data_IF_299932448797
#
_entry.id   IF_299932448797
#
_cell.length_a   1.000
_cell.length_b   1.000
_cell.length_c   1.000
_cell.angle_alpha   90.00
_cell.angle_beta   90.00
_cell.angle_gamma   90.00
#
_symmetry.space_group_name_H-M   'P 1'
#
loop_
_entity.id
_entity.type
_entity.pdbx_description
1 polymer ?
#
# COMPACT_ATOMS: atom_id res chain seq x y z
N UNK A 1 1.82 8.00 -6.91
CA UNK A 1 0.40 7.49 -6.91
C UNK A 1 -0.46 7.41 -7.41
N UNK A 2 -0.69 7.06 -8.40
CA UNK A 2 -2.34 7.58 -9.53
C UNK A 2 -3.35 6.85 -9.57
N UNK A 3 -3.28 6.21 -8.40
CA UNK A 3 -4.15 5.24 -8.11
C UNK A 3 -5.91 5.55 -8.20
N UNK A 4 -6.15 6.74 -6.89
CA UNK A 4 -7.21 7.65 -6.67
C UNK A 4 -7.62 8.01 -8.30
N UNK A 5 -7.09 8.49 -8.96
CA UNK A 5 -7.15 9.56 -10.10
C UNK A 5 -7.63 8.53 -11.20
N UNK A 6 -6.86 7.32 -11.49
CA UNK A 6 -7.55 5.92 -12.50
C UNK A 6 -8.23 5.84 -11.74
N UNK A 7 -9.00 5.57 -10.67
CA UNK A 7 -9.94 4.90 -9.73
C UNK A 7 -11.25 5.40 -10.17
N UNK A 8 -11.43 6.80 -9.66
CA UNK A 8 -12.17 8.00 -10.15
C UNK A 8 -12.66 8.09 -11.62
N UNK A 9 -11.61 7.80 -12.57
CA UNK A 9 -11.98 8.25 -14.03
C UNK A 9 -12.43 6.66 -14.76
N UNK A 10 -12.07 5.81 -14.30
CA UNK A 10 -12.17 4.20 -14.76
C UNK A 10 -13.50 3.47 -14.44
N UNK A 11 -13.50 3.37 -13.06
CA UNK A 11 -14.55 2.96 -12.36
C UNK A 11 -15.61 3.90 -11.55
N UNK A 12 -15.25 5.04 -10.50
CA UNK A 12 -16.56 5.34 -10.54
C UNK A 12 -17.14 6.39 -11.97
N UNK A 13 -16.49 6.96 -12.41
CA UNK A 13 -17.34 7.59 -13.95
C UNK A 13 -18.20 6.84 -14.27
N UNK A 14 -17.74 5.62 -14.20
CA UNK A 14 -18.45 4.56 -15.64
C UNK A 14 -19.80 3.67 -14.66
N UNK A 15 -19.37 3.67 -13.20
CA UNK A 15 -20.56 3.06 -12.50
C UNK A 15 -21.46 3.65 -12.08
N UNK A 16 -20.95 5.50 -11.60
CA UNK A 16 -22.21 6.37 -11.22
C UNK A 16 -23.06 6.61 -12.91
N UNK A 17 -22.59 6.67 -13.71
CA UNK A 17 -23.47 6.77 -15.11
C UNK A 17 -24.43 6.03 -15.45
N UNK A 18 -24.15 4.59 -15.41
CA UNK A 18 -24.68 3.52 -15.54
C UNK A 18 -25.52 3.10 -14.46
N UNK A 19 -25.63 3.21 -13.21
CA UNK A 19 -26.51 3.27 -12.28
C UNK A 19 -27.39 4.30 -11.86
N UNK A 20 -27.23 5.07 -11.81
CA UNK A 20 -27.74 6.16 -11.11
C UNK A 20 -27.66 7.49 -11.95
N UNK A 21 -27.24 7.87 -13.24
CA UNK A 21 -27.83 8.48 -14.31
C UNK A 21 -28.89 7.93 -15.68
N UNK A 22 -28.75 6.23 -15.84
CA UNK A 22 -29.56 5.20 -16.80
C UNK A 22 -30.67 5.07 -16.46
N UNK A 23 -31.90 5.88 -16.90
CA UNK A 23 -33.27 6.25 -16.78
C UNK A 23 -33.84 4.64 -16.81
N UNK A 24 -33.63 3.55 -16.45
CA UNK A 24 -33.99 2.27 -15.99
C UNK A 24 -34.75 2.32 -14.59
N UNK A 25 -35.97 1.57 -14.80
CA UNK A 25 -36.77 1.59 -13.64
C UNK A 25 -36.24 0.55 -12.16
N UNK A 26 -34.90 0.54 -11.86
CA UNK A 26 -35.21 0.18 -10.90
C UNK A 26 -35.27 1.04 -9.79
N UNK A 27 -35.36 0.70 -8.45
CA UNK A 27 -35.56 1.85 -7.02
C UNK A 27 -34.08 2.20 -6.99
N UNK A 28 -34.43 3.61 -6.49
CA UNK A 28 -33.67 4.49 -6.34
C UNK A 28 -33.33 4.65 -4.93
N UNK A 29 -33.11 2.61 -4.65
CA UNK A 29 -31.91 3.07 -3.57
C UNK A 29 -30.92 1.45 -3.71
N UNK A 30 -30.00 2.43 -4.21
CA UNK A 30 -28.36 1.62 -3.42
C UNK A 30 -27.28 2.14 -3.31
N UNK A 31 -26.85 3.11 -2.37
CA UNK A 31 -25.72 3.73 -1.78
C UNK A 31 -24.15 3.08 -2.22
N UNK A 32 -23.56 3.32 -1.75
CA UNK A 32 -22.12 2.98 -1.64
C UNK A 32 -22.58 1.11 -2.13
N UNK A 33 -23.37 0.51 -1.23
CA UNK A 33 -23.41 -1.03 -1.60
C UNK A 33 -23.32 -1.44 -3.25
N UNK A 34 -23.70 -0.91 -4.04
CA UNK A 34 -24.23 -1.21 -5.40
C UNK A 34 -23.04 -1.14 -5.82
N UNK A 35 -21.92 -0.34 -5.68
CA UNK A 35 -20.87 0.21 -6.04
C UNK A 35 -19.87 -0.56 -6.26
N UNK A 36 -19.51 -1.67 -4.51
CA UNK A 36 -18.75 -2.63 -3.86
C UNK A 36 -18.52 -3.57 -4.44
N UNK A 37 -19.24 -4.51 -6.05
CA UNK A 37 -19.03 -5.76 -6.60
C UNK A 37 -17.94 -4.75 -7.65
N UNK A 38 -18.50 -3.55 -8.88
CA UNK A 38 -17.75 -3.39 -10.04
C UNK A 38 -16.75 -2.92 -9.32
N UNK A 39 -16.52 -2.09 -7.90
CA UNK A 39 -15.55 -1.63 -7.47
C UNK A 39 -14.15 -2.83 -7.08
N UNK A 40 -14.61 -3.96 -6.48
CA UNK A 40 -14.11 -5.45 -6.43
C UNK A 40 -13.52 -6.05 -7.34
N UNK A 41 -14.03 -6.08 -8.84
CA UNK A 41 -13.51 -6.69 -9.85
C UNK A 41 -12.82 -5.46 -10.47
N UNK A 42 -13.22 -4.58 -10.09
CA UNK A 42 -11.76 -3.14 -11.04
C UNK A 42 -10.54 -3.39 -10.74
N UNK A 43 -10.67 -3.34 -9.30
CA UNK A 43 -9.49 -3.26 -8.39
C UNK A 43 -8.52 -4.62 -8.32
N UNK A 44 -9.35 -5.89 -8.85
CA UNK A 44 -8.20 -7.21 -8.66
C UNK A 44 -8.03 -7.13 -10.29
N UNK A 45 -8.30 -6.66 -11.44
CA UNK A 45 -8.48 -6.47 -12.36
C UNK A 45 -7.24 -5.30 -12.79
N UNK A 46 -7.38 -4.47 -11.99
CA UNK A 46 -6.02 -3.18 -11.86
C UNK A 46 -4.89 -3.40 -11.26
N UNK A 47 -5.00 -4.74 -10.12
CA UNK A 47 -4.22 -4.87 -9.50
C UNK A 47 -2.93 -6.10 -9.66
N UNK A 48 -3.73 -6.99 -10.89
CA UNK A 48 -3.15 -8.57 -11.58
C UNK A 48 -3.31 -8.19 -12.73
N UNK A 49 -4.28 -7.23 -13.75
CA UNK A 49 -3.71 -7.05 -14.65
C UNK A 49 -2.65 -5.94 -15.54
N UNK A 50 -2.54 -4.97 -14.71
CA UNK A 50 -1.92 -3.61 -15.15
C UNK A 50 -0.49 -3.53 -14.57
N UNK A 51 0.41 -3.67 -15.56
CA UNK A 51 1.52 -3.97 -15.64
C UNK A 51 1.80 -1.58 -15.44
N UNK A 52 2.72 -1.38 -14.39
CA UNK A 52 2.58 -0.18 -13.70
C UNK A 52 3.41 0.75 -14.85
N UNK A 53 2.43 1.44 -15.68
CA UNK A 53 3.12 2.58 -16.70
C UNK A 53 4.31 3.18 -16.03
N UNK A 54 5.60 3.22 -16.76
CA UNK A 54 6.43 4.43 -16.20
C UNK A 54 8.13 3.41 -16.11
N UNK A 55 8.93 4.29 -15.94
CA UNK A 55 10.67 4.01 -16.13
C UNK A 55 10.63 3.49 -14.93
N UNK A 56 9.87 3.29 -13.72
CA UNK A 56 10.37 2.83 -12.64
C UNK A 56 9.08 0.93 -12.24
N UNK A 57 8.19 0.79 -13.36
CA UNK A 57 7.35 0.02 -13.30
C UNK A 57 8.13 -1.38 -13.96
N UNK A 58 8.75 -1.67 -14.38
CA UNK A 58 9.53 -2.78 -14.13
C UNK A 58 9.12 -3.74 -15.06
N UNK A 59 7.94 -3.53 -15.84
CA UNK A 59 6.99 -4.49 -16.38
C UNK A 59 6.23 -5.38 -15.03
N UNK A 60 6.08 -4.94 -14.44
CA UNK A 60 5.58 -5.61 -12.86
C UNK A 60 4.19 -5.10 -12.70
N UNK A 61 3.02 -6.00 -12.22
CA UNK A 61 1.97 -5.11 -11.67
C UNK A 61 2.03 -4.77 -10.42
N UNK A 62 0.85 -3.52 -9.84
CA UNK A 62 0.99 -3.48 -8.31
C UNK A 62 1.12 -4.49 -7.49
N UNK A 63 0.57 -5.66 -7.55
CA UNK A 63 0.38 -6.35 -6.73
C UNK A 63 1.77 -7.59 -6.88
N UNK A 64 2.64 -8.03 -7.84
CA UNK A 64 3.72 -8.20 -7.90
C UNK A 64 4.48 -7.10 -7.38
N UNK A 65 4.93 -5.94 -7.53
CA UNK A 65 5.75 -5.09 -6.91
C UNK A 65 5.78 -4.97 -5.19
N UNK A 66 4.22 -5.12 -5.02
CA UNK A 66 4.23 -5.23 -3.71
C UNK A 66 4.56 -6.33 -2.59
N UNK A 67 4.25 -7.62 -3.45
CA UNK A 67 4.78 -8.68 -3.05
C UNK A 67 6.69 -8.92 -3.28
N UNK A 68 7.29 -8.30 -3.96
CA UNK A 68 8.36 -8.10 -4.01
C UNK A 68 9.14 -7.26 -3.02
N UNK A 69 8.33 -6.38 -2.36
CA UNK A 69 8.97 -4.93 -1.63
C UNK A 69 9.61 -5.79 -0.07
N UNK A 70 9.34 -6.77 0.10
CA UNK A 70 9.88 -6.86 1.61
C UNK A 70 11.13 -7.60 1.75
N UNK A 71 11.41 -8.19 -0.10
CA UNK A 71 12.83 -8.92 -0.04
C UNK A 71 13.72 -7.67 -0.29
N UNK A 72 13.18 -6.76 -1.36
CA UNK A 72 13.63 -5.46 -1.29
C UNK A 72 14.31 -4.77 -0.13
N UNK A 73 13.30 -4.90 1.25
CA UNK A 73 13.41 -4.16 1.97
C UNK A 73 14.43 -4.48 3.44
N UNK A 74 14.51 -5.85 3.43
CA UNK A 74 15.84 -6.89 3.72
C UNK A 74 17.14 -6.54 3.75
N UNK A 75 17.09 -6.29 2.19
CA UNK A 75 18.03 -6.53 1.55
C UNK A 75 19.31 -4.73 1.23
N UNK A 76 17.99 -4.15 2.06
CA UNK A 76 18.37 -2.05 1.82
C UNK A 76 18.15 -1.90 3.45
N UNK A 77 17.84 -3.11 4.10
CA UNK A 77 18.18 -2.57 5.73
C UNK A 77 19.25 -2.10 6.22
N UNK A 78 19.34 -0.71 6.33
CA UNK A 78 20.37 0.20 7.12
C UNK A 78 20.76 -0.29 8.27
N UNK A 79 21.67 -1.13 8.76
CA UNK A 79 21.91 -1.12 10.22
C UNK A 79 21.63 0.27 11.53
N UNK A 80 21.23 -0.17 12.35
CA UNK A 80 20.85 0.16 13.65
C UNK A 80 22.58 0.84 14.08
N UNK A 81 22.51 2.11 14.33
CA UNK A 81 23.66 2.43 15.10
C UNK A 81 24.48 1.50 16.38
N UNK A 82 25.66 0.64 16.31
CA UNK A 82 25.46 -0.01 17.22
C UNK A 82 26.18 1.07 17.81
N UNK A 83 25.11 1.05 19.24
CA UNK A 83 25.08 1.72 20.20
C UNK A 83 26.49 0.86 20.77
N UNK A 84 27.94 1.53 20.78
CA UNK A 84 28.98 0.82 21.19
C UNK A 84 28.99 0.55 22.63
N UNK A 85 28.94 -0.58 23.29
CA UNK A 85 28.37 -1.30 24.43
C UNK A 85 29.71 -1.96 24.30
N UNK A 86 30.09 -1.49 25.83
CA UNK A 86 31.44 -1.34 26.52
C UNK A 86 32.17 0.06 26.41
N UNK A 87 32.77 0.73 27.26
CA UNK A 87 33.23 0.60 28.67
C UNK A 87 32.74 1.39 29.75
N UNK A 88 32.21 1.28 30.63
CA UNK A 88 31.96 1.91 32.16
C UNK A 88 32.72 1.06 33.23
N UNK A 89 33.71 0.02 33.17
CA UNK A 89 33.88 -0.42 34.24
C UNK A 89 33.92 0.46 35.73
N UNK A 90 33.18 0.42 36.53
CA UNK A 90 33.36 1.06 37.76
C UNK A 90 34.53 0.42 38.37
N UNK A 91 35.21 1.08 39.36
CA UNK A 91 36.54 0.61 39.83
C UNK A 91 35.56 0.35 41.33
N UNK A 92 36.44 -0.42 41.81
CA UNK A 92 35.58 -1.15 43.12
C UNK A 92 36.11 0.57 44.42
N UNK A 93 35.37 0.98 45.20
CA UNK A 93 35.12 1.78 46.40
C UNK A 93 36.01 1.03 47.32
N UNK A 94 37.41 1.78 47.39
CA UNK A 94 38.12 1.25 48.65
C UNK A 94 37.84 1.68 50.08
N UNK A 95 37.46 1.38 50.85
CA UNK A 95 36.27 1.50 52.18
C UNK A 95 37.89 1.52 53.19
N UNK A 96 38.04 2.46 53.32
CA UNK A 96 38.45 2.87 54.22
C UNK A 96 38.45 3.19 55.90
N UNK A 97 38.43 2.49 56.52
CA UNK A 97 38.64 2.35 58.10
C UNK A 97 38.89 3.24 58.39
N UNK A 98 39.20 4.25 59.27
CA UNK A 98 39.10 4.85 60.91
C UNK A 98 37.90 6.00 61.15
#
# INVERSE_FOLDING_TARGET
MRLHKTMLNECYRFAFRAKIDGGTAAPRHRGTAALQPDLGTWLDAHNAQRVHQGRWGDGKTPLQTFLDAPALAKDKRIPLPVARAAQSVRPPVRSSLS
#
